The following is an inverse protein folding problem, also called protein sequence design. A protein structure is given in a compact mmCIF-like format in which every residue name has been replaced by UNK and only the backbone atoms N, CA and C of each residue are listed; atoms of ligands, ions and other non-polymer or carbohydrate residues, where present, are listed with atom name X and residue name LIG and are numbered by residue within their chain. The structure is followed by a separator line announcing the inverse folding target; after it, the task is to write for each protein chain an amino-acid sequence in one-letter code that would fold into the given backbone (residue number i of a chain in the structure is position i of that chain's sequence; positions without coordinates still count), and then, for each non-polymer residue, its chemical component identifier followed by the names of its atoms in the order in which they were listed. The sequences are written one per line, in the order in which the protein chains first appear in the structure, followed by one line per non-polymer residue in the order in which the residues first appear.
data_IF_928489440880
#
_entry.id   IF_928489440880
#
_cell.length_a   1.000
_cell.length_b   1.000
_cell.length_c   1.000
_cell.angle_alpha   90.00
_cell.angle_beta   90.00
_cell.angle_gamma   90.00
#
_symmetry.space_group_name_H-M   'P 1'
#
loop_
_entity.id
_entity.type
_entity.pdbx_description
1 polymer ?
#
# COMPACT_ATOMS: atom_id res chain seq x y z
N UNK A 1 -39.08 6.69 -33.07
CA UNK A 1 -38.17 7.64 -33.50
C UNK A 1 -36.85 7.28 -32.62
N UNK A 2 -35.66 6.48 -32.98
CA UNK A 2 -34.65 6.24 -32.14
C UNK A 2 -33.91 7.61 -31.63
N UNK A 3 -33.10 7.19 -30.59
CA UNK A 3 -32.00 7.91 -30.59
C UNK A 3 -30.94 7.43 -29.56
N UNK A 4 -30.21 6.09 -30.35
CA UNK A 4 -29.55 5.21 -29.43
C UNK A 4 -28.10 6.27 -29.17
N UNK A 5 -27.65 6.73 -28.04
CA UNK A 5 -26.36 7.26 -28.10
C UNK A 5 -25.60 6.05 -26.85
N UNK A 6 -24.47 5.31 -27.28
CA UNK A 6 -23.41 4.74 -26.09
C UNK A 6 -22.56 3.84 -26.88
N UNK A 7 -22.34 4.03 -27.76
CA UNK A 7 -21.16 3.36 -28.63
C UNK A 7 -19.60 4.00 -29.52
N UNK A 8 -19.05 4.61 -28.75
CA UNK A 8 -18.14 5.30 -29.36
C UNK A 8 -16.71 4.79 -28.65
N UNK A 9 -16.41 3.64 -28.39
CA UNK A 9 -14.81 3.23 -27.57
C UNK A 9 -14.74 1.95 -28.31
N UNK A 10 -15.45 1.26 -28.73
CA UNK A 10 -15.69 -0.52 -29.20
C UNK A 10 -14.90 -0.22 -31.15
N UNK A 11 -15.39 0.39 -31.76
CA UNK A 11 -15.56 -0.20 -33.09
C UNK A 11 -13.53 -0.55 -33.17
N UNK A 12 -13.33 -1.42 -34.14
CA UNK A 12 -11.98 -2.01 -34.31
C UNK A 12 -11.33 -2.92 -33.21
N UNK A 13 -11.89 -3.13 -32.70
CA UNK A 13 -11.20 -3.91 -31.15
C UNK A 13 -11.82 -5.65 -31.62
N UNK A 14 -10.44 -6.77 -31.26
CA UNK A 14 -10.95 -7.85 -31.24
C UNK A 14 -12.20 -8.38 -30.58
N UNK A 15 -12.39 -9.15 -30.38
CA UNK A 15 -13.22 -10.29 -29.20
C UNK A 15 -12.49 -10.41 -28.03
N UNK A 16 -10.97 -10.78 -28.30
CA UNK A 16 -10.32 -10.94 -27.26
C UNK A 16 -9.30 -9.80 -26.28
N UNK A 17 -9.55 -8.56 -27.30
CA UNK A 17 -8.60 -7.38 -27.23
C UNK A 17 -9.83 -6.76 -25.66
N UNK A 18 -11.14 -6.93 -25.86
CA UNK A 18 -12.26 -6.56 -25.07
C UNK A 18 -12.29 -7.30 -23.89
N UNK A 19 -12.34 -8.85 -24.11
CA UNK A 19 -12.13 -9.79 -22.81
C UNK A 19 -10.90 -10.06 -22.81
N UNK A 20 -10.15 -9.54 -21.41
CA UNK A 20 -8.78 -10.44 -21.29
C UNK A 20 -9.01 -10.95 -19.62
N UNK A 21 -8.79 -11.93 -19.50
CA UNK A 21 -8.27 -12.35 -18.12
C UNK A 21 -6.93 -11.90 -17.13
N UNK A 22 -7.12 -11.34 -16.41
CA UNK A 22 -5.59 -10.74 -15.68
C UNK A 22 -5.47 -12.21 -14.92
N UNK A 23 -4.29 -12.16 -14.59
CA UNK A 23 -3.43 -12.79 -13.49
C UNK A 23 -4.04 -12.08 -11.96
N UNK A 24 -3.75 -12.16 -10.99
CA UNK A 24 -3.42 -11.21 -9.76
C UNK A 24 -2.34 -10.32 -9.54
N UNK A 25 -1.33 -10.53 -10.01
CA UNK A 25 -0.67 -9.62 -10.10
C UNK A 25 -0.50 -8.56 -11.05
N UNK A 26 -0.86 -9.23 -12.05
CA UNK A 26 -1.07 -8.23 -13.83
C UNK A 26 -2.77 -7.10 -12.90
N UNK A 27 -3.56 -7.87 -12.30
CA UNK A 27 -4.60 -6.91 -11.88
C UNK A 27 -4.13 -5.77 -10.19
N UNK A 28 -4.00 -6.32 -9.76
CA UNK A 28 -2.96 -5.44 -8.66
C UNK A 28 -1.99 -4.23 -9.43
N UNK A 29 -1.43 -4.72 -9.92
CA UNK A 29 -0.63 -3.39 -11.03
C UNK A 29 -1.44 -2.23 -11.91
N UNK A 30 -2.25 -2.78 -12.41
CA UNK A 30 -3.48 -2.13 -13.39
C UNK A 30 -4.80 -1.45 -12.62
N UNK A 31 -5.05 -1.73 -10.96
CA UNK A 31 -5.89 -1.41 -10.46
C UNK A 31 -5.56 -1.23 -8.89
N UNK A 32 -4.33 -0.65 -8.78
CA UNK A 32 -3.69 -0.43 -7.71
C UNK A 32 -4.59 0.19 -6.65
N UNK A 33 -5.68 1.08 -7.12
CA UNK A 33 -6.73 1.96 -6.28
C UNK A 33 -7.43 0.70 -5.32
N UNK A 34 -8.09 0.04 -5.49
CA UNK A 34 -8.54 -0.98 -4.40
C UNK A 34 -7.62 -1.79 -3.92
N UNK A 35 -6.67 -1.85 -3.88
CA UNK A 35 -5.73 -2.45 -2.73
C UNK A 35 -4.94 -1.78 -1.97
N UNK A 36 -4.11 -0.25 -2.51
CA UNK A 36 -3.67 0.65 -1.76
C UNK A 36 -3.93 1.58 -1.57
N UNK A 37 -5.21 1.95 -2.23
CA UNK A 37 -5.47 3.36 -2.40
C UNK A 37 -4.87 4.38 -3.66
N UNK A 38 -5.33 5.21 -3.70
CA UNK A 38 -4.85 5.99 -4.96
C UNK A 38 -3.53 6.59 -5.44
N UNK A 39 -2.96 6.00 -6.88
CA UNK A 39 -1.09 6.27 -6.88
C UNK A 39 -1.09 7.09 -7.47
N UNK A 40 -2.15 8.78 -7.15
CA UNK A 40 -2.20 9.98 -7.63
C UNK A 40 -2.04 10.91 -6.77
N UNK A 41 -1.53 12.00 -6.99
CA UNK A 41 -0.96 12.75 -5.59
C UNK A 41 -2.63 13.05 -4.86
N UNK A 42 -2.87 13.57 -3.88
CA UNK A 42 -4.01 14.13 -3.25
C UNK A 42 -3.97 15.03 -2.34
N UNK A 43 -4.51 16.35 -1.75
CA UNK A 43 -4.13 17.28 -0.49
C UNK A 43 -5.29 16.83 0.23
N UNK A 44 -5.43 16.48 1.03
CA UNK A 44 -5.88 16.12 2.59
C UNK A 44 -5.65 17.26 3.49
N UNK A 45 -6.47 17.66 4.70
CA UNK A 45 -6.25 17.65 6.09
C UNK A 45 -5.82 16.61 7.14
N UNK A 46 -4.79 16.75 7.55
CA UNK A 46 -4.31 15.57 8.38
C UNK A 46 -3.96 15.89 9.63
N UNK A 47 -3.54 15.45 10.42
CA UNK A 47 -2.42 15.56 11.46
C UNK A 47 -1.35 15.02 11.47
N UNK A 48 -0.52 15.87 11.59
CA UNK A 48 1.38 15.55 11.54
C UNK A 48 1.86 15.93 13.05
N UNK A 49 2.56 15.35 12.94
CA UNK A 49 3.86 15.42 13.92
C UNK A 49 4.92 16.92 13.53
N UNK A 50 4.84 17.98 14.35
CA UNK A 50 6.16 18.91 13.70
C UNK A 50 7.23 18.51 15.14
N UNK A 51 7.98 18.47 14.52
CA UNK A 51 9.29 18.42 15.28
C UNK A 51 10.08 19.28 15.80
N UNK A 52 9.44 20.81 15.30
CA UNK A 52 10.10 22.03 15.60
C UNK A 52 9.24 22.31 17.24
N UNK A 53 8.18 22.08 16.80
CA UNK A 53 7.14 22.58 18.29
C UNK A 53 6.50 21.26 19.16
N UNK A 54 7.60 19.83 18.65
CA UNK A 54 6.83 18.80 19.13
C UNK A 54 5.81 19.11 19.67
N UNK A 55 4.53 19.10 18.60
CA UNK A 55 2.88 18.30 18.73
C UNK A 55 2.90 18.05 17.51
N UNK A 56 1.63 17.68 17.79
CA UNK A 56 0.27 17.14 16.16
C UNK A 56 -0.04 18.74 15.71
N UNK A 57 0.60 19.20 14.73
CA UNK A 57 -0.68 20.08 13.82
C UNK A 57 -0.99 19.41 13.07
N UNK A 58 -2.59 19.92 13.09
CA UNK A 58 -3.98 19.74 11.57
C UNK A 58 -3.32 20.84 10.49
N UNK A 59 -2.89 20.01 9.46
CA UNK A 59 -2.67 20.68 8.24
C UNK A 59 -2.85 20.20 7.32
N UNK A 60 -3.27 20.97 6.11
CA UNK A 60 -3.02 20.30 4.10
C UNK A 60 -2.61 20.03 3.93
N UNK A 61 -1.67 18.56 3.92
CA UNK A 61 -0.65 18.71 3.10
C UNK A 61 -0.81 17.87 1.83
N UNK A 62 -0.02 17.53 1.05
CA UNK A 62 -0.10 16.74 -0.38
C UNK A 62 0.61 15.61 -0.53
N UNK A 63 0.38 14.00 -1.05
CA UNK A 63 0.95 13.29 -0.70
C UNK A 63 0.14 11.83 -1.68
N UNK A 64 0.93 10.93 -2.11
CA UNK A 64 0.12 9.74 -2.75
C UNK A 64 -0.26 8.75 -1.58
N UNK A 65 -1.31 8.53 -1.58
CA UNK A 65 -2.09 7.53 -0.48
C UNK A 65 -1.45 6.24 -0.54
N UNK A 66 -1.59 5.56 -1.94
CA UNK A 66 -0.61 4.60 -2.05
C UNK A 66 0.89 4.44 -1.55
N UNK A 67 1.28 5.30 -1.78
CA UNK A 67 2.71 5.23 -1.17
C UNK A 67 2.74 5.15 0.36
N UNK A 68 1.58 5.83 0.92
CA UNK A 68 1.76 5.65 2.36
C UNK A 68 0.78 4.51 2.84
N UNK A 69 -0.12 3.90 2.16
CA UNK A 69 -0.60 2.34 2.66
C UNK A 69 0.31 1.46 2.50
N UNK A 70 1.68 1.29 2.23
CA UNK A 70 2.23 0.06 1.49
C UNK A 70 3.28 0.45 2.86
N UNK A 71 3.97 1.74 3.17
CA UNK A 71 4.62 1.58 4.29
C UNK A 71 4.16 1.45 5.93
N UNK A 72 2.10 1.81 5.65
CA UNK A 72 1.84 1.62 6.95
C UNK A 72 1.20 -0.01 7.23
N UNK A 73 1.23 -0.78 6.04
CA UNK A 73 1.18 -2.12 5.94
C UNK A 73 2.00 -2.98 6.35
N UNK A 74 3.09 -2.67 6.37
CA UNK A 74 4.88 -3.14 7.06
C UNK A 74 4.56 -2.42 8.53
N UNK A 75 4.62 -1.33 8.72
CA UNK A 75 4.22 -0.95 10.14
C UNK A 75 3.38 -1.80 11.21
N UNK A 76 2.11 -1.92 10.72
CA UNK A 76 1.17 -2.87 11.31
C UNK A 76 1.58 -4.11 11.37
N UNK A 77 2.38 -4.56 10.24
CA UNK A 77 2.45 -6.03 10.26
C UNK A 77 3.92 -5.72 11.54
N UNK A 78 4.90 -5.29 11.40
CA UNK A 78 5.91 -5.05 12.74
C UNK A 78 5.10 -5.08 14.26
N UNK A 79 4.02 -4.47 14.12
CA UNK A 79 3.46 -3.70 15.54
C UNK A 79 2.09 -5.70 15.51
N UNK A 80 1.78 -5.87 14.89
CA UNK A 80 0.88 -7.51 15.08
C UNK A 80 2.39 -8.29 15.75
N UNK A 81 3.09 -8.22 15.32
CA UNK A 81 4.53 -9.45 15.75
C UNK A 81 4.25 -9.35 17.44
N UNK A 82 3.99 -8.03 18.10
CA UNK A 82 3.86 -7.66 19.87
C UNK A 82 2.97 -8.91 19.89
N UNK A 83 1.24 -9.07 19.37
CA UNK A 83 0.32 -9.80 19.72
C UNK A 83 0.86 -11.26 19.57
N UNK A 84 1.79 -11.65 18.98
CA UNK A 84 2.69 -12.35 18.52
C UNK A 84 3.30 -13.04 19.37
N UNK A 85 4.19 -12.12 20.11
CA UNK A 85 5.31 -12.16 20.87
C UNK A 85 5.52 -11.21 22.07
N UNK A 86 4.29 -11.47 22.82
CA UNK A 86 3.98 -10.20 24.02
C UNK A 86 5.51 -9.88 24.83
N UNK A 87 6.35 -11.13 25.37
CA UNK A 87 7.58 -11.29 26.06
C UNK A 87 8.46 -10.89 25.47
N UNK A 88 9.06 -11.29 24.36
CA UNK A 88 10.04 -10.82 23.54
C UNK A 88 10.04 -9.56 22.44
N UNK A 89 9.24 -8.92 22.25
CA UNK A 89 9.20 -8.05 21.38
C UNK A 89 8.78 -6.79 22.33
N UNK A 90 9.78 -5.63 22.29
CA UNK A 90 9.05 -4.59 22.61
C UNK A 90 9.82 -3.18 21.89
N UNK A 91 10.32 -3.29 21.07
CA UNK A 91 11.47 -2.01 20.40
C UNK A 91 10.54 -2.42 18.45
N UNK A 92 10.03 -1.73 17.87
CA UNK A 92 10.20 -1.07 16.50
C UNK A 92 11.01 0.18 16.10
N UNK A 93 11.87 0.00 14.95
CA UNK A 93 12.31 1.15 14.86
C UNK A 93 12.09 1.08 13.26
N UNK A 94 11.88 2.44 12.64
CA UNK A 94 12.01 3.02 11.38
C UNK A 94 12.94 3.75 10.98
N UNK A 95 13.39 3.60 10.03
CA UNK A 95 14.68 4.77 9.67
C UNK A 95 14.16 4.66 7.84
N UNK A 96 13.96 6.26 7.27
CA UNK A 96 13.76 6.67 6.12
C UNK A 96 15.12 7.43 5.56
N UNK A 97 15.59 6.44 4.63
CA UNK A 97 16.90 7.44 3.99
C UNK A 97 15.94 7.46 2.53
N UNK A 98 15.65 8.89 2.69
CA UNK A 98 15.08 10.17 1.33
C UNK A 98 15.97 9.89 0.35
N UNK A 99 17.30 9.94 0.14
CA UNK A 99 18.22 9.85 -0.62
C UNK A 99 18.31 8.55 -1.56
N UNK A 100 18.42 7.99 -1.05
CA UNK A 100 18.15 6.24 -1.63
C UNK A 100 16.57 5.41 -1.91
N UNK A 101 15.90 6.42 -1.75
CA UNK A 101 14.70 5.75 -1.63
C UNK A 101 14.30 4.28 -0.68
N UNK A 102 14.73 4.37 0.16
CA UNK A 102 14.56 2.97 1.26
C UNK A 102 14.08 3.81 2.55
N UNK A 103 13.01 2.58 2.68
CA UNK A 103 12.82 2.30 4.07
C UNK A 103 12.88 1.39 4.77
N UNK A 104 13.49 1.28 5.86
CA UNK A 104 13.75 -0.24 6.24
C UNK A 104 12.26 -0.03 7.87
N UNK A 105 11.90 -1.29 7.99
CA UNK A 105 11.14 -1.07 9.36
C UNK A 105 11.64 -2.57 9.87
N UNK A 106 11.67 -2.69 11.31
CA UNK A 106 12.29 -3.60 11.82
C UNK A 106 11.76 -3.82 13.29
N UNK A 107 11.50 -4.90 13.37
CA UNK A 107 11.05 -5.11 15.22
C UNK A 107 12.09 -6.31 15.43
N UNK A 108 12.02 -6.46 16.89
CA UNK A 108 12.62 -7.90 17.38
C UNK A 108 11.34 -8.72 18.03
N UNK A 109 11.87 -9.22 19.13
CA UNK A 109 10.98 -10.73 19.35
C UNK A 109 10.97 -12.02 17.87
N UNK A 110 9.80 -12.56 17.92
CA UNK A 110 9.49 -14.09 17.58
C UNK A 110 9.88 -13.82 15.68
N UNK A 111 10.85 -13.84 14.98
CA UNK A 111 11.19 -13.67 13.76
C UNK A 111 9.85 -14.66 13.22
N UNK A 112 10.09 -14.33 11.29
CA UNK A 112 9.20 -15.72 10.96
C UNK A 112 10.38 -17.32 10.84
N UNK A 113 9.38 -18.22 10.83
CA UNK A 113 10.11 -19.68 10.63
C UNK A 113 10.87 -20.13 9.93
N UNK A 114 12.01 -20.25 9.89
CA UNK A 114 12.80 -20.56 8.70
C UNK A 114 12.80 -22.22 8.83
N UNK A 115 11.63 -22.49 7.64
CA UNK A 115 10.77 -24.19 7.16
C UNK A 115 10.74 -24.22 5.78
N UNK A 116 10.44 -25.51 5.30
CA UNK A 116 10.11 -25.84 3.97
C UNK A 116 8.21 -25.60 4.71
N UNK A 117 7.66 -25.19 3.76
CA UNK A 117 6.54 -25.46 4.08
C UNK A 117 5.48 -26.37 3.70
N UNK A 118 4.98 -27.40 4.10
CA UNK A 118 4.32 -28.65 3.98
C UNK A 118 3.68 -28.72 2.46
N UNK A 119 2.56 -28.13 2.18
CA UNK A 119 1.49 -28.32 1.25
C UNK A 119 1.83 -26.85 0.32
N UNK A 120 3.02 -25.68 0.30
CA UNK A 120 3.39 -25.18 -0.59
C UNK A 120 4.66 -25.06 -1.41
N UNK A 121 4.71 -25.74 -2.75
CA UNK A 121 5.99 -26.26 -3.78
C UNK A 121 6.81 -24.92 -4.68
#
# INVERSE_FOLDING_TARGET
MANASHTKGREGKSIEQIYQKKTQLEHILLRPDTYVGSTEAQIQDLWVFDGVQSRMVHRKISFVPALYKIFDEILVNAADNLMRDPQGMDTIKVDIDQKQGLITVWNNGRGLPVVLHKEQK
#
